data_IF_557244240679
#
_entry.id   IF_557244240679
#
_cell.length_a   1.000
_cell.length_b   1.000
_cell.length_c   1.000
_cell.angle_alpha   90.00
_cell.angle_beta   90.00
_cell.angle_gamma   90.00
#
_symmetry.space_group_name_H-M   'P 1'
#
loop_
_entity.id
_entity.type
_entity.pdbx_description
1 polymer ?
#
# COMPACT_ATOMS: atom_id res chain seq x y z
N UNK A 1 36.51 -21.91 -4.12
CA UNK A 1 34.72 -21.86 -4.29
C UNK A 1 34.21 -20.84 -4.06
N UNK A 2 34.72 -19.80 -3.27
CA UNK A 2 33.80 -18.25 -3.05
C UNK A 2 34.50 -17.15 -3.80
N UNK A 3 35.14 -17.28 -4.35
CA UNK A 3 36.06 -16.24 -5.68
C UNK A 3 35.28 -16.43 -7.20
N UNK A 4 34.61 -17.80 -7.19
CA UNK A 4 33.94 -17.70 -8.39
C UNK A 4 32.56 -17.27 -7.89
N UNK A 5 31.79 -17.40 -7.42
CA UNK A 5 30.52 -17.06 -6.50
C UNK A 5 30.40 -15.20 -6.60
N UNK A 6 31.54 -14.74 -6.20
CA UNK A 6 32.13 -13.65 -6.13
C UNK A 6 32.23 -12.66 -7.74
N UNK A 7 32.59 -13.32 -8.21
CA UNK A 7 33.30 -12.90 -10.16
C UNK A 7 31.56 -13.29 -10.24
N UNK A 8 30.81 -14.34 -10.27
CA UNK A 8 29.63 -14.43 -11.21
C UNK A 8 28.74 -13.36 -10.70
N UNK A 9 28.55 -13.03 -9.21
CA UNK A 9 27.48 -12.07 -8.75
C UNK A 9 28.39 -10.65 -9.41
N UNK A 10 29.36 -10.23 -9.31
CA UNK A 10 29.88 -9.04 -10.18
C UNK A 10 29.54 -8.88 -11.36
N UNK A 11 29.70 -9.84 -12.22
CA UNK A 11 29.30 -10.29 -13.87
C UNK A 11 27.78 -9.75 -14.19
N UNK A 12 26.79 -10.28 -13.10
CA UNK A 12 25.50 -10.44 -13.47
C UNK A 12 25.21 -9.18 -12.61
N UNK A 13 25.58 -8.26 -11.92
CA UNK A 13 25.10 -6.97 -11.46
C UNK A 13 25.31 -5.74 -12.53
N UNK A 14 26.75 -6.27 -12.61
CA UNK A 14 27.36 -5.18 -14.30
C UNK A 14 26.17 -5.47 -15.36
N UNK A 15 25.79 -6.64 -15.67
CA UNK A 15 25.09 -6.70 -16.41
C UNK A 15 23.41 -6.57 -16.60
N UNK A 16 23.05 -6.14 -15.29
CA UNK A 16 21.82 -5.40 -15.53
C UNK A 16 22.08 -3.71 -15.10
N UNK A 17 22.59 -3.15 -14.69
CA UNK A 17 23.39 -1.53 -14.81
C UNK A 17 23.33 -1.01 -16.41
N UNK A 18 23.79 -1.69 -17.46
CA UNK A 18 23.71 -1.09 -18.59
C UNK A 18 22.23 -0.54 -18.92
N UNK A 19 21.55 -1.49 -19.28
CA UNK A 19 19.91 -1.19 -19.83
C UNK A 19 19.41 0.16 -18.49
N UNK A 20 19.63 0.24 -17.66
CA UNK A 20 18.95 1.61 -16.32
C UNK A 20 20.32 2.53 -16.61
N UNK A 21 21.47 1.87 -16.76
CA UNK A 21 22.30 3.83 -17.29
C UNK A 21 21.78 3.87 -18.92
N UNK A 22 21.47 3.52 -19.48
CA UNK A 22 21.36 3.54 -20.65
C UNK A 22 19.59 4.45 -20.75
N UNK A 23 18.87 4.00 -20.25
CA UNK A 23 17.61 4.45 -19.86
C UNK A 23 17.47 6.03 -19.33
N UNK A 24 18.63 6.29 -17.89
CA UNK A 24 18.48 7.22 -17.65
C UNK A 24 19.53 8.32 -18.19
N UNK A 25 20.17 8.31 -19.49
CA UNK A 25 21.06 8.81 -20.56
C UNK A 25 19.94 9.31 -21.53
N UNK A 26 19.18 8.76 -21.78
CA UNK A 26 18.16 8.80 -22.85
C UNK A 26 17.06 9.83 -21.97
N UNK A 27 16.43 9.53 -20.70
CA UNK A 27 15.17 9.92 -19.91
C UNK A 27 16.26 11.66 -20.13
N UNK A 28 17.11 11.47 -19.65
CA UNK A 28 18.03 12.88 -19.47
C UNK A 28 17.96 13.87 -20.61
N UNK A 29 18.52 13.09 -21.51
CA UNK A 29 18.40 13.98 -23.24
C UNK A 29 17.10 14.38 -23.62
N UNK A 30 16.11 13.24 -23.34
CA UNK A 30 14.56 13.49 -23.83
C UNK A 30 14.30 14.43 -23.61
N UNK A 31 13.60 14.56 -21.80
CA UNK A 31 13.56 15.48 -20.96
C UNK A 31 14.33 16.74 -20.34
N UNK A 32 14.84 17.46 -21.28
CA UNK A 32 15.61 18.54 -20.59
C UNK A 32 15.73 19.74 -19.39
N UNK A 33 14.37 19.35 -18.95
CA UNK A 33 13.58 20.26 -18.15
C UNK A 33 14.05 20.35 -16.13
N UNK A 34 15.10 18.92 -16.19
CA UNK A 34 15.63 18.43 -14.82
C UNK A 34 14.72 17.62 -14.52
N UNK A 35 14.79 17.19 -14.93
CA UNK A 35 13.84 15.95 -14.72
C UNK A 35 14.18 14.24 -14.03
N UNK A 36 15.69 14.51 -14.61
CA UNK A 36 16.18 13.40 -14.36
C UNK A 36 17.39 13.59 -13.00
N UNK A 37 17.63 12.76 -12.10
CA UNK A 37 18.83 13.47 -11.21
C UNK A 37 19.56 11.76 -10.96
N UNK A 38 20.59 11.84 -11.24
CA UNK A 38 21.52 10.60 -10.75
C UNK A 38 22.55 10.78 -9.61
N UNK A 39 23.00 9.72 -9.10
CA UNK A 39 23.66 9.68 -7.62
C UNK A 39 24.90 11.04 -7.78
N UNK A 40 25.05 11.70 -8.77
CA UNK A 40 25.72 13.12 -9.03
C UNK A 40 25.33 14.05 -8.40
N UNK A 41 24.17 14.13 -8.40
CA UNK A 41 23.21 15.91 -7.95
C UNK A 41 23.29 15.31 -7.22
N UNK A 42 23.40 16.70 -6.09
CA UNK A 42 23.17 17.03 -5.28
C UNK A 42 21.61 16.58 -4.02
N UNK A 43 20.86 17.10 -5.00
CA UNK A 43 19.28 16.62 -4.68
C UNK A 43 18.87 15.09 -4.53
N UNK A 44 19.97 14.34 -4.88
CA UNK A 44 19.71 12.78 -5.44
C UNK A 44 19.14 12.28 -3.86
N UNK A 45 19.93 12.25 -2.91
CA UNK A 45 19.88 11.75 -1.80
C UNK A 45 18.35 11.88 -1.16
N UNK A 46 18.53 13.47 -1.33
CA UNK A 46 16.81 13.83 -0.58
C UNK A 46 15.98 13.32 -1.02
N UNK A 47 15.82 13.35 -2.35
CA UNK A 47 15.00 12.19 -3.39
C UNK A 47 14.52 11.28 -2.91
N UNK A 48 15.51 9.81 -2.77
CA UNK A 48 15.92 8.74 -2.10
C UNK A 48 15.02 8.49 -0.55
N UNK A 49 15.61 10.05 0.22
CA UNK A 49 14.97 9.77 1.87
C UNK A 49 13.27 10.29 1.49
N UNK A 50 12.86 10.55 0.33
CA UNK A 50 11.10 10.96 0.60
C UNK A 50 10.68 9.84 0.91
N UNK A 51 11.33 8.32 1.12
CA UNK A 51 10.26 7.55 1.42
C UNK A 51 10.15 7.35 3.38
N UNK A 52 9.11 6.72 4.01
CA UNK A 52 8.74 6.60 4.86
C UNK A 52 9.79 6.02 5.37
N UNK A 53 10.16 4.81 5.08
CA UNK A 53 10.51 3.92 5.85
C UNK A 53 12.45 4.13 5.42
N UNK A 54 13.63 3.57 6.45
CA UNK A 54 14.96 3.35 6.04
C UNK A 54 15.04 1.93 5.42
N UNK A 55 14.08 0.98 5.26
CA UNK A 55 13.80 -0.58 4.50
C UNK A 55 13.76 -0.30 3.36
N UNK A 56 13.52 1.03 3.03
CA UNK A 56 13.20 1.45 1.31
C UNK A 56 14.29 2.32 0.77
N UNK A 57 15.05 2.58 1.39
CA UNK A 57 16.09 3.59 0.88
C UNK A 57 17.04 2.52 -0.02
N UNK A 58 16.90 2.78 -1.11
CA UNK A 58 17.46 1.99 -2.33
C UNK A 58 18.45 3.15 -3.62
N UNK A 59 19.38 2.36 -3.80
CA UNK A 59 20.11 3.68 -5.00
C UNK A 59 19.93 3.26 -6.17
N UNK A 60 18.19 4.06 -6.43
CA UNK A 60 18.30 3.64 -8.09
C UNK A 60 19.18 4.54 -9.27
N UNK A 61 19.81 3.86 -10.82
CA UNK A 61 20.48 4.30 -11.50
C UNK A 61 20.07 5.86 -11.79
N UNK A 62 18.97 6.57 -11.77
CA UNK A 62 18.68 7.40 -11.68
C UNK A 62 16.87 7.70 -11.19
N UNK A 63 16.39 8.97 -10.89
CA UNK A 63 15.24 9.20 -10.39
C UNK A 63 14.59 10.18 -11.59
N UNK A 64 13.63 9.77 -12.06
CA UNK A 64 13.16 10.33 -13.19
C UNK A 64 11.30 11.09 -12.96
N UNK A 65 11.23 12.44 -12.41
CA UNK A 65 10.65 13.05 -11.90
C UNK A 65 9.51 13.48 -13.09
N UNK A 66 8.47 12.56 -13.47
CA UNK A 66 7.78 13.22 -14.90
C UNK A 66 6.56 14.32 -14.45
N UNK A 67 5.96 15.33 -15.10
CA UNK A 67 5.24 16.19 -14.95
C UNK A 67 3.57 15.94 -15.51
N UNK A 68 4.00 15.55 -16.94
CA UNK A 68 2.67 15.42 -17.35
C UNK A 68 2.64 13.68 -17.90
N UNK A 69 1.62 13.53 -18.35
CA UNK A 69 1.27 11.79 -18.68
C UNK A 69 2.17 11.64 -20.01
N UNK A 70 2.19 12.21 -21.03
CA UNK A 70 3.36 12.65 -21.99
C UNK A 70 4.58 12.06 -21.65
N UNK A 71 5.28 12.77 -20.55
CA UNK A 71 6.15 12.34 -20.26
C UNK A 71 6.29 11.04 -19.79
N UNK A 72 5.81 10.21 -18.89
CA UNK A 72 5.09 9.45 -18.98
C UNK A 72 5.35 8.41 -19.51
N UNK A 73 4.74 8.52 -20.90
CA UNK A 73 4.15 8.10 -22.13
C UNK A 73 5.64 7.59 -22.69
N UNK A 74 6.51 8.94 -23.02
CA UNK A 74 7.77 8.68 -23.17
C UNK A 74 9.04 7.80 -22.34
N UNK A 75 8.76 8.04 -21.32
CA UNK A 75 9.87 7.24 -20.30
C UNK A 75 9.57 5.53 -20.27
N UNK A 76 7.79 5.06 -20.46
CA UNK A 76 7.83 3.47 -20.68
C UNK A 76 8.14 3.03 -22.08
N UNK A 77 8.55 3.97 -23.26
CA UNK A 77 8.86 4.02 -24.62
C UNK A 77 10.23 3.23 -24.24
N UNK A 78 10.73 4.67 -23.37
CA UNK A 78 12.28 4.53 -23.30
C UNK A 78 12.69 3.21 -22.34
N UNK A 79 12.45 3.01 -21.63
CA UNK A 79 12.34 1.99 -20.71
C UNK A 79 12.30 0.25 -21.20
N UNK A 80 11.23 0.34 -21.90
CA UNK A 80 10.81 -0.71 -23.13
C UNK A 80 12.45 -1.00 -24.27
N UNK A 81 12.41 0.09 -24.75
CA UNK A 81 13.67 0.00 -26.02
C UNK A 81 14.86 -0.51 -24.84
N UNK A 82 15.39 -0.14 -24.02
CA UNK A 82 16.79 -0.34 -22.92
C UNK A 82 16.45 -1.46 -22.42
N UNK A 83 14.69 -2.35 -22.25
CA UNK A 83 15.32 -3.23 -21.34
C UNK A 83 15.25 -2.97 -19.88
N UNK A 84 15.23 -1.96 -19.66
CA UNK A 84 15.37 -0.92 -18.34
C UNK A 84 13.99 -1.57 -17.30
N UNK A 85 14.90 -1.93 -16.12
CA UNK A 85 13.81 -2.31 -15.01
C UNK A 85 13.80 -1.28 -14.15
N UNK A 86 12.46 -0.85 -13.68
CA UNK A 86 11.81 0.52 -12.98
C UNK A 86 11.15 0.40 -11.57
N UNK A 87 11.21 1.58 -10.77
CA UNK A 87 10.32 1.23 -9.81
C UNK A 87 9.11 2.53 -9.94
N UNK A 88 7.68 2.33 -9.57
CA UNK A 88 6.93 3.62 -9.63
C UNK A 88 6.83 4.24 -8.29
N UNK A 89 7.01 5.44 -7.42
CA UNK A 89 6.80 6.00 -6.69
C UNK A 89 5.75 7.25 -6.52
N UNK A 90 4.77 6.67 -5.51
CA UNK A 90 3.70 8.09 -5.43
C UNK A 90 3.97 8.66 -3.50
N UNK A 91 3.31 8.45 -2.83
CA UNK A 91 3.58 8.96 -1.60
C UNK A 91 5.15 8.67 -1.10
N UNK A 92 5.85 7.11 -1.19
CA UNK A 92 6.83 6.21 -0.93
C UNK A 92 6.42 5.98 0.57
N UNK A 93 5.09 5.28 1.46
CA UNK A 93 4.51 5.07 2.41
C UNK A 93 4.67 3.35 2.36
N UNK A 94 4.77 2.59 1.87
CA UNK A 94 5.18 1.48 1.81
C UNK A 94 6.23 1.10 2.21
N UNK A 95 6.70 0.51 3.39
CA UNK A 95 7.60 -0.22 4.60
C UNK A 95 8.55 -1.10 3.59
N UNK A 96 8.17 -1.55 2.67
CA UNK A 96 8.33 -2.87 1.89
C UNK A 96 9.64 -2.35 1.08
N UNK A 97 10.86 -3.33 1.35
CA UNK A 97 12.18 -3.13 0.26
C UNK A 97 11.74 -3.36 -1.37
N UNK A 98 12.10 -2.60 -1.36
CA UNK A 98 12.35 -2.79 -3.58
C UNK A 98 10.61 -2.76 -4.05
N UNK A 99 9.25 -2.10 -2.82
CA UNK A 99 8.02 -2.04 -3.19
C UNK A 99 7.94 -1.22 -4.07
N UNK A 100 8.84 0.60 -3.96
CA UNK A 100 8.90 1.60 -5.11
C UNK A 100 9.93 1.42 -5.91
N UNK A 101 11.21 0.99 -4.99
CA UNK A 101 12.21 1.87 -5.61
C UNK A 101 13.53 0.53 -5.73
N UNK A 102 14.19 0.11 -6.03
CA UNK A 102 15.66 -0.73 -6.39
C UNK A 102 16.69 -0.37 -6.33
N UNK A 103 17.68 -1.51 -6.09
CA UNK A 103 18.98 -0.31 -6.59
C UNK A 103 19.19 -1.20 -8.01
N UNK A 104 19.79 -0.01 -8.64
CA UNK A 104 20.12 -0.07 -9.99
C UNK A 104 19.34 -0.07 -11.31
N UNK A 105 18.34 0.52 -10.46
CA UNK A 105 16.82 0.64 -11.74
C UNK A 105 16.54 2.40 -11.77
N UNK A 106 15.76 2.32 -12.68
CA UNK A 106 15.02 3.76 -12.59
C UNK A 106 14.15 4.01 -11.92
N UNK A 107 14.25 5.03 -11.11
CA UNK A 107 12.96 5.00 -10.11
C UNK A 107 11.95 6.38 -10.86
N UNK A 108 10.72 6.07 -11.22
CA UNK A 108 9.73 6.98 -12.03
C UNK A 108 9.01 8.04 -10.49
N UNK A 109 9.68 8.85 -10.42
CA UNK A 109 8.94 9.79 -9.27
C UNK A 109 7.32 10.86 -9.57
N UNK A 110 6.30 9.69 -9.43
CA UNK A 110 5.07 10.73 -9.64
C UNK A 110 5.14 11.87 -8.53
N UNK A 111 5.40 12.35 -7.74
CA UNK A 111 5.91 13.76 -7.02
C UNK A 111 4.87 14.92 -7.44
N UNK A 112 4.90 14.88 -8.53
CA UNK A 112 4.27 16.40 -9.60
C UNK A 112 3.20 16.05 -10.26
N UNK A 113 2.98 15.02 -10.20
CA UNK A 113 1.34 14.95 -10.61
C UNK A 113 0.41 15.26 -9.32
N UNK A 114 0.13 16.96 -9.14
CA UNK A 114 -0.38 17.36 -7.85
C UNK A 114 -1.91 17.93 -8.45
N UNK A 115 -2.11 18.27 -9.76
CA UNK A 115 -3.15 19.10 -10.13
C UNK A 115 -4.55 17.71 -9.36
N UNK A 116 -5.13 19.32 -8.67
CA UNK A 116 -6.46 18.65 -7.94
C UNK A 116 -7.63 19.89 -8.49
N UNK A 117 -9.14 19.06 -9.01
CA UNK A 117 -9.95 20.02 -9.41
C UNK A 117 -11.48 19.42 -8.97
N UNK A 118 -12.00 20.38 -8.56
CA UNK A 118 -13.54 19.74 -8.07
C UNK A 118 -14.25 20.07 -8.81
N UNK A 119 -15.04 19.21 -9.28
CA UNK A 119 -16.72 19.86 -10.00
C UNK A 119 -18.01 19.51 -9.56
N UNK A 120 -18.54 20.48 -8.66
CA UNK A 120 -19.40 20.75 -7.92
C UNK A 120 -20.65 20.52 -8.45
N UNK A 121 -20.87 20.41 -10.25
CA UNK A 121 -22.25 19.68 -10.52
C UNK A 121 -22.03 18.35 -11.04
N UNK A 122 -21.10 17.19 -10.70
CA UNK A 122 -21.24 15.94 -10.97
C UNK A 122 -20.79 15.64 -9.72
N UNK A 123 -20.20 16.27 -8.48
CA UNK A 123 -20.07 15.68 -7.24
C UNK A 123 -19.07 15.01 -6.94
N UNK A 124 -17.27 15.39 -7.94
CA UNK A 124 -16.43 15.01 -8.34
C UNK A 124 -15.40 15.36 -8.03
N UNK A 125 -14.22 15.15 -7.27
CA UNK A 125 -12.67 15.49 -7.75
C UNK A 125 -12.21 14.82 -8.87
N UNK A 126 -10.95 15.19 -9.43
CA UNK A 126 -9.61 14.87 -10.16
C UNK A 126 -8.67 14.96 -9.54
N UNK A 127 -7.90 13.98 -8.95
CA UNK A 127 -6.53 14.07 -8.35
C UNK A 127 -5.32 13.49 -9.18
N UNK A 128 -4.27 14.13 -8.90
CA UNK A 128 -3.18 13.32 -9.50
C UNK A 128 -2.57 12.50 -8.38
N UNK A 129 -1.92 11.43 -8.87
CA UNK A 129 -1.15 10.39 -8.44
C UNK A 129 -0.30 10.92 -7.57
N UNK A 130 0.50 12.17 -7.66
CA UNK A 130 1.45 12.47 -6.70
C UNK A 130 1.22 13.56 -5.66
N UNK A 131 0.21 13.37 -5.15
CA UNK A 131 -0.67 14.40 -4.22
C UNK A 131 -0.85 13.31 -2.67
N UNK A 132 -0.82 13.80 -1.50
CA UNK A 132 -0.89 13.31 -0.23
C UNK A 132 -2.29 13.98 0.16
N UNK A 133 -2.82 12.69 1.08
CA UNK A 133 -4.61 13.08 1.45
C UNK A 133 -4.24 14.36 2.41
N UNK A 134 -2.96 14.73 3.21
CA UNK A 134 -3.57 16.20 3.23
C UNK A 134 -3.88 17.07 2.46
N UNK A 135 -3.21 17.52 1.34
CA UNK A 135 -3.64 18.44 0.34
C UNK A 135 -4.86 17.95 -0.05
N UNK A 136 -5.61 16.69 -0.41
CA UNK A 136 -6.54 16.48 -0.88
C UNK A 136 -8.00 17.31 0.07
N UNK A 137 -7.64 16.90 1.28
CA UNK A 137 -8.64 16.74 2.53
C UNK A 137 -8.73 18.75 2.35
N UNK A 138 -7.71 19.22 2.90
CA UNK A 138 -7.15 20.66 2.94
C UNK A 138 -8.00 21.61 1.52
N UNK A 139 -7.58 21.11 0.46
CA UNK A 139 -8.35 21.76 -0.90
C UNK A 139 -10.20 21.47 -0.69
N UNK A 140 -10.83 20.34 -0.67
CA UNK A 140 -11.85 20.13 -0.46
C UNK A 140 -12.54 20.82 0.62
N UNK A 141 -11.97 20.66 1.93
CA UNK A 141 -12.55 21.58 2.77
C UNK A 141 -13.16 22.62 2.41
N UNK A 142 -12.77 23.66 1.63
CA UNK A 142 -12.73 24.87 1.01
C UNK A 142 -14.34 25.10 0.65
N UNK A 143 -15.13 24.05 -0.29
CA UNK A 143 -15.97 23.45 -0.84
C UNK A 143 -17.25 22.87 0.29
N UNK A 144 -16.90 22.39 1.35
CA UNK A 144 -17.81 21.88 2.46
C UNK A 144 -17.92 20.57 1.82
N UNK A 145 -17.14 19.49 1.39
CA UNK A 145 -17.13 18.63 0.90
C UNK A 145 -15.84 17.78 1.33
N UNK A 146 -15.59 16.02 0.89
CA UNK A 146 -14.79 15.57 1.27
C UNK A 146 -14.90 14.51 0.61
N UNK A 147 -13.78 12.99 0.45
CA UNK A 147 -14.16 12.33 -0.32
C UNK A 147 -13.64 10.75 1.01
N UNK A 148 -13.91 9.70 0.40
CA UNK A 148 -13.34 7.99 1.45
C UNK A 148 -11.75 8.03 0.86
N UNK A 149 -11.34 8.73 1.38
CA UNK A 149 -9.69 8.99 1.55
C UNK A 149 -9.02 8.70 2.85
N UNK A 150 -7.47 8.40 2.75
CA UNK A 150 -6.27 8.10 3.59
C UNK A 150 -6.83 8.58 4.81
N UNK A 151 -6.60 7.79 6.27
CA UNK A 151 -6.91 8.47 7.44
C UNK A 151 -5.43 9.16 8.06
N UNK A 152 -4.58 8.67 7.09
CA UNK A 152 -3.04 9.79 7.64
C UNK A 152 -2.82 10.52 6.63
N UNK A 153 -2.48 11.91 6.93
CA UNK A 153 -2.65 13.03 6.49
C UNK A 153 -0.71 12.84 5.35
N UNK A 154 -0.49 12.46 5.51
CA UNK A 154 1.18 12.03 4.74
C UNK A 154 1.57 10.85 4.00
N UNK A 155 0.47 9.83 3.89
CA UNK A 155 0.21 8.99 3.40
C UNK A 155 -0.34 9.48 1.51
N UNK A 156 0.66 9.12 0.89
CA UNK A 156 0.25 9.39 -0.81
C UNK A 156 -1.58 8.76 -1.44
N UNK A 157 -1.68 9.57 -2.45
CA UNK A 157 -2.79 9.16 -2.97
C UNK A 157 -3.01 7.70 -3.43
N UNK A 158 -1.97 7.27 -4.46
CA UNK A 158 -1.76 6.64 -5.80
C UNK A 158 -1.76 5.06 -4.90
N UNK A 159 -0.73 4.64 -4.09
CA UNK A 159 -0.56 3.33 -3.59
C UNK A 159 -1.66 3.17 -2.66
N UNK A 160 -2.11 4.10 -1.83
CA UNK A 160 -3.60 3.55 -0.98
C UNK A 160 -4.80 3.50 -1.53
N UNK A 161 -5.07 4.14 -3.16
CA UNK A 161 -5.90 3.73 -3.62
C UNK A 161 -6.10 2.60 -4.49
N UNK A 162 -5.22 2.09 -4.90
CA UNK A 162 -4.56 1.59 -5.66
C UNK A 162 -4.72 -0.37 -4.81
N UNK A 163 -3.91 0.30 -3.59
CA UNK A 163 -4.64 -0.82 -2.47
C UNK A 163 -5.69 -0.97 -2.15
N UNK A 164 -7.05 -0.49 -2.74
CA UNK A 164 -7.89 -0.18 -1.79
C UNK A 164 -8.45 0.84 -0.75
N UNK A 165 -7.91 1.38 -0.14
CA UNK A 165 -7.70 2.20 1.09
C UNK A 165 -8.39 2.45 2.11
N UNK A 166 -8.29 1.90 3.50
CA UNK A 166 -9.76 2.29 4.21
C UNK A 166 -9.51 3.76 5.16
N UNK A 167 -10.85 4.10 4.77
CA UNK A 167 -10.81 5.30 5.43
C UNK A 167 -11.87 5.51 6.66
N UNK A 168 -12.44 6.80 7.24
CA UNK A 168 -13.18 7.05 8.39
C UNK A 168 -14.70 6.60 7.59
N UNK A 169 -14.91 7.07 6.36
CA UNK A 169 -16.02 6.81 5.86
C UNK A 169 -16.51 5.64 5.52
N UNK A 170 -15.48 4.99 5.48
CA UNK A 170 -15.20 3.43 4.68
C UNK A 170 -16.92 2.17 5.25
N UNK A 171 -17.21 2.50 6.83
CA UNK A 171 -18.90 1.74 7.13
C UNK A 171 -19.92 2.62 5.87
N UNK A 172 -19.84 3.51 5.75
CA UNK A 172 -21.24 4.05 4.96
C UNK A 172 -20.68 3.89 3.28
N UNK A 173 -19.39 3.99 2.91
CA UNK A 173 -19.38 4.64 1.50
C UNK A 173 -18.30 3.01 0.86
N UNK A 174 -18.05 2.20 1.76
CA UNK A 174 -17.20 1.02 1.17
C UNK A 174 -15.36 1.96 1.00
N UNK A 175 -14.63 1.39 0.56
CA UNK A 175 -12.98 1.65 0.81
C UNK A 175 -12.88 2.69 -0.90
N UNK A 176 -11.79 3.16 -0.39
CA UNK A 176 -11.47 4.40 -1.27
C UNK A 176 -11.66 3.75 -2.62
N UNK A 177 -11.07 2.47 -3.05
CA UNK A 177 -11.39 2.40 -4.34
C UNK A 177 -12.32 2.15 -4.95
N UNK A 178 -13.31 1.49 -4.08
CA UNK A 178 -15.05 2.46 -4.08
C UNK A 178 -15.36 2.93 -5.16
N UNK A 179 -15.29 4.66 -4.06
CA UNK A 179 -15.72 5.39 -4.39
C UNK A 179 -14.41 6.34 -5.80
N UNK A 180 -13.53 5.65 -6.54
CA UNK A 180 -12.92 5.94 -8.18
C UNK A 180 -14.12 5.72 -8.87
N UNK A 181 -14.28 7.06 -9.46
CA UNK A 181 -14.98 6.75 -11.11
C UNK A 181 -14.32 6.78 -12.44
N UNK A 182 -13.06 7.10 -12.43
CA UNK A 182 -11.92 6.98 -13.19
C UNK A 182 -10.43 7.04 -13.14
N UNK A 183 -10.22 5.89 -13.78
CA UNK A 183 -8.57 5.92 -13.27
C UNK A 183 -7.79 6.48 -14.75
N UNK A 184 -7.06 7.58 -14.86
CA UNK A 184 -6.12 8.01 -16.00
C UNK A 184 -4.68 7.21 -16.02
N UNK A 185 -4.70 6.12 -17.30
CA UNK A 185 -3.23 5.00 -17.05
C UNK A 185 -2.68 4.90 -17.72
N UNK A 186 -1.42 5.52 -18.05
CA UNK A 186 -0.29 4.61 -18.81
C UNK A 186 0.12 3.31 -19.14
N UNK A 187 -0.81 2.54 -20.25
CA UNK A 187 -0.52 1.38 -20.42
C UNK A 187 1.27 0.92 -20.21
N UNK A 188 1.12 -0.57 -20.18
CA UNK A 188 2.78 -0.99 -20.97
C UNK A 188 3.57 -1.00 -21.92
N UNK A 189 2.92 -0.12 -23.18
CA UNK A 189 2.69 0.22 -24.71
C UNK A 189 3.14 1.38 -24.33
N UNK A 190 2.95 2.39 -23.95
CA UNK A 190 3.10 3.77 -23.56
C UNK A 190 1.58 4.09 -24.42
N UNK A 191 0.29 3.68 -24.36
CA UNK A 191 -0.67 4.10 -24.60
C UNK A 191 -1.40 4.59 -23.39
N UNK A 192 -2.09 5.92 -23.64
CA UNK A 192 -2.79 5.87 -22.50
C UNK A 192 -4.79 5.54 -22.37
N UNK A 193 -4.96 5.39 -21.17
CA UNK A 193 -6.50 4.65 -21.40
C UNK A 193 -7.43 5.77 -20.17
N UNK A 194 -8.17 5.70 -20.58
CA UNK A 194 -9.33 6.21 -19.27
C UNK A 194 -10.14 4.94 -18.47
N UNK A 195 -10.25 3.95 -17.47
CA UNK A 195 -10.94 3.16 -17.07
C UNK A 195 -11.70 3.59 -16.02
N UNK A 196 -13.17 3.21 -16.35
CA UNK A 196 -14.32 3.09 -15.55
C UNK A 196 -15.23 2.42 -16.35
N UNK A 197 -16.26 2.67 -15.34
CA UNK A 197 -17.55 1.61 -15.27
C UNK A 197 -17.69 1.51 -17.27
N UNK A 198 -17.86 2.19 -17.96
CA UNK A 198 -17.76 2.57 -19.12
C UNK A 198 -17.08 2.06 -20.24
N UNK A 199 -15.82 2.37 -19.78
CA UNK A 199 -14.09 2.07 -20.78
C UNK A 199 -13.65 1.37 -19.65
N UNK A 200 -13.22 0.15 -20.51
CA UNK A 200 -11.95 -0.52 -20.13
C UNK A 200 -12.50 -0.99 -19.13
N UNK A 201 -13.54 -1.39 -18.55
CA UNK A 201 -14.72 -2.16 -17.65
C UNK A 201 -13.72 -3.55 -16.56
N UNK A 202 -13.08 -3.97 -17.25
CA UNK A 202 -12.13 -5.05 -16.85
C UNK A 202 -10.62 -4.53 -16.17
N UNK A 203 -10.32 -3.68 -16.78
CA UNK A 203 -9.44 -2.64 -16.08
C UNK A 203 -9.32 -2.40 -15.00
N UNK A 204 -10.79 -1.54 -15.06
CA UNK A 204 -11.14 -0.32 -14.01
C UNK A 204 -11.35 -1.42 -12.55
N UNK A 205 -12.19 -2.64 -12.90
CA UNK A 205 -12.20 -3.60 -11.70
C UNK A 205 -11.15 -3.94 -11.09
N UNK A 206 -9.90 -4.02 -12.14
CA UNK A 206 -8.55 -4.75 -11.34
C UNK A 206 -7.96 -4.05 -10.82
N UNK A 207 -7.74 -2.88 -11.40
CA UNK A 207 -6.63 -1.50 -10.54
C UNK A 207 -7.77 -1.00 -8.97
N UNK A 208 -8.72 -1.69 -8.98
CA UNK A 208 -9.19 -1.80 -7.46
C UNK A 208 -8.86 -2.82 -6.44
N UNK A 209 -7.52 -2.36 -6.10
CA UNK A 209 -6.91 -3.95 -4.79
C UNK A 209 -5.51 -4.34 -5.59
N UNK A 210 -5.42 -4.40 -6.83
CA UNK A 210 -4.37 -5.20 -7.62
C UNK A 210 -3.30 -4.22 -8.00
N UNK A 211 -2.62 -2.89 -6.92
CA UNK A 211 -1.95 -2.20 -7.58
C UNK A 211 -1.38 -1.73 -8.60
N UNK A 212 0.14 -1.48 -8.77
CA UNK A 212 0.76 -1.18 -10.05
C UNK A 212 0.84 -2.50 -11.21
N UNK A 213 -0.19 -3.40 -10.87
CA UNK A 213 -0.18 -4.66 -11.85
C UNK A 213 -0.66 -4.81 -13.78
N UNK A 214 -0.80 -3.51 -13.85
CA UNK A 214 -1.67 -3.21 -15.15
C UNK A 214 -1.32 -2.05 -15.74
N UNK A 215 -0.27 -1.06 -14.67
CA UNK A 215 -0.31 0.22 -15.24
C UNK A 215 0.46 1.32 -14.46
N UNK A 216 0.57 2.67 -15.36
CA UNK A 216 1.23 3.68 -14.05
C UNK A 216 0.05 4.46 -13.97
N UNK A 217 -0.66 4.46 -13.00
CA UNK A 217 -2.22 5.56 -12.71
C UNK A 217 -1.60 6.86 -12.69
N UNK A 218 -2.07 8.08 -13.38
CA UNK A 218 -1.50 9.23 -13.26
C UNK A 218 -2.37 10.32 -12.82
N UNK A 219 -3.89 10.08 -12.94
CA UNK A 219 -4.87 10.61 -11.89
C UNK A 219 -6.24 9.80 -11.43
N UNK A 220 -6.88 9.90 -10.72
CA UNK A 220 -7.75 9.43 -9.92
C UNK A 220 -9.11 10.61 -10.36
N UNK A 221 -10.40 10.01 -10.73
CA UNK A 221 -11.56 10.73 -10.09
C UNK A 221 -12.30 9.92 -9.06
N UNK A 222 -12.44 10.76 -8.31
CA UNK A 222 -12.93 10.41 -6.81
C UNK A 222 -14.63 10.97 -6.59
N UNK A 223 -15.55 10.32 -6.05
CA UNK A 223 -17.15 10.96 -5.42
C UNK A 223 -16.62 12.00 -4.64
N UNK A 224 -17.28 12.78 -4.40
CA UNK A 224 -17.31 13.84 -3.37
C UNK A 224 -18.57 14.07 -2.14
N UNK A 225 -18.24 13.64 -1.04
CA UNK A 225 -19.96 14.00 0.16
C UNK A 225 -19.75 15.10 0.34
N UNK A 226 -20.72 15.42 0.98
CA UNK A 226 -21.14 16.86 1.93
C UNK A 226 -21.11 16.66 3.32
N UNK A 227 -19.96 16.59 3.45
CA UNK A 227 -19.20 16.24 4.77
C UNK A 227 -18.76 17.19 5.45
N UNK A 228 -18.63 17.95 5.98
CA UNK A 228 -18.45 19.28 6.57
C UNK A 228 -17.49 19.17 8.39
N UNK A 229 -18.25 18.02 8.72
CA UNK A 229 -17.59 17.98 10.04
C UNK A 229 -17.95 16.37 10.66
N UNK A 230 -16.78 16.20 11.30
CA UNK A 230 -16.91 14.46 11.88
C UNK A 230 -16.66 14.79 13.05
N UNK A 231 -17.34 13.86 14.34
CA UNK A 231 -16.89 14.16 15.71
C UNK A 231 -15.62 12.62 15.90
N UNK A 232 -14.80 12.69 16.82
CA UNK A 232 -13.92 11.94 16.95
C UNK A 232 -12.39 12.06 17.75
N UNK A 233 -11.91 11.32 17.76
CA UNK A 233 -11.49 11.11 19.12
C UNK A 233 -10.17 10.34 19.58
N UNK A 234 -8.96 10.31 20.23
CA UNK A 234 -8.24 9.30 20.89
C UNK A 234 -8.81 9.33 21.82
N UNK A 235 -8.38 7.59 22.27
CA UNK A 235 -8.99 7.29 23.95
C UNK A 235 -8.10 6.59 24.25
N UNK A 236 -6.87 7.09 24.92
CA UNK A 236 -6.23 5.76 25.99
C UNK A 236 -6.61 5.11 27.27
N UNK A 237 -6.39 3.89 27.38
CA UNK A 237 -6.80 2.55 27.80
C UNK A 237 -5.64 2.32 28.88
N UNK A 238 -5.41 2.55 29.94
CA UNK A 238 -4.93 1.23 30.87
C UNK A 238 -4.95 -0.25 30.53
N UNK A 239 -3.37 -0.80 31.41
CA UNK A 239 -3.29 -2.10 30.75
C UNK A 239 -3.95 -2.63 31.47
N UNK A 240 -4.28 -2.55 33.04
CA UNK A 240 -5.44 -3.01 33.91
C UNK A 240 -6.98 -2.75 33.26
N UNK A 241 -7.22 -2.16 32.28
CA UNK A 241 -8.41 -2.24 31.49
C UNK A 241 -8.42 -3.44 30.11
N UNK A 242 -7.47 -4.13 29.81
CA UNK A 242 -7.25 -4.44 28.75
C UNK A 242 -8.22 -5.55 28.26
N UNK A 243 -8.70 -5.94 29.42
CA UNK A 243 -10.18 -7.15 28.90
C UNK A 243 -11.31 -6.57 28.87
N UNK A 244 -11.69 -5.68 29.25
CA UNK A 244 -12.88 -4.70 28.66
C UNK A 244 -12.94 -3.94 27.44
N UNK A 245 -11.38 -3.69 27.27
CA UNK A 245 -11.07 -3.07 25.76
C UNK A 245 -11.44 -3.53 24.72
N UNK A 246 -11.39 -5.05 25.44
CA UNK A 246 -11.13 -6.53 23.88
C UNK A 246 -12.44 -6.71 23.56
N UNK A 247 -13.34 -6.68 25.52
CA UNK A 247 -14.94 -7.30 25.06
C UNK A 247 -15.39 -6.11 24.41
N UNK A 248 -15.22 -4.93 24.84
CA UNK A 248 -15.89 -3.69 24.18
C UNK A 248 -15.56 -3.70 22.24
N UNK A 249 -14.43 -4.05 21.98
CA UNK A 249 -14.02 -4.28 20.29
C UNK A 249 -14.74 -5.30 19.87
N UNK A 250 -14.66 -6.32 20.22
CA UNK A 250 -15.70 -7.63 19.45
C UNK A 250 -17.42 -7.08 19.91
N UNK A 251 -18.01 -6.52 20.61
CA UNK A 251 -18.95 -6.16 20.72
C UNK A 251 -19.34 -5.14 20.28
N UNK A 252 -18.62 -4.25 19.37
CA UNK A 252 -18.54 -3.15 18.14
C UNK A 252 -18.41 -3.90 16.87
N UNK A 253 -17.56 -5.07 16.91
CA UNK A 253 -17.13 -5.68 15.36
C UNK A 253 -18.39 -6.05 15.22
N UNK A 254 -19.44 -6.93 16.31
CA UNK A 254 -20.55 -7.56 16.07
C UNK A 254 -21.54 -6.93 15.79
N UNK A 255 -21.75 -5.86 16.50
CA UNK A 255 -22.79 -4.92 16.24
C UNK A 255 -23.39 -4.13 14.97
N UNK A 256 -25.27 -4.34 15.00
CA UNK A 256 -25.18 -3.50 13.77
C UNK A 256 -25.14 -2.27 12.92
N UNK A 257 -24.74 -2.27 11.49
CA UNK A 257 -24.53 -1.53 10.90
C UNK A 257 -24.76 0.13 11.40
N UNK A 258 -26.41 0.11 11.97
CA UNK A 258 -26.55 1.68 11.92
C UNK A 258 -26.03 1.98 13.60
N UNK A 259 -25.61 1.39 14.26
CA UNK A 259 -24.86 1.43 15.58
C UNK A 259 -23.17 1.87 15.36
N UNK A 260 -22.88 1.64 14.34
CA UNK A 260 -21.58 2.08 13.94
C UNK A 260 -21.26 3.23 13.45
N UNK A 261 -19.60 3.18 14.13
CA UNK A 261 -19.20 4.37 13.29
C UNK A 261 -17.38 4.07 12.88
N UNK A 262 -17.16 4.34 12.29
CA UNK A 262 -15.71 3.96 12.03
C UNK A 262 -14.62 3.98 12.88
N UNK A 263 -13.95 3.27 13.09
CA UNK A 263 -13.06 2.67 14.54
C UNK A 263 -11.93 2.21 13.71
N UNK A 264 -10.51 2.86 14.41
CA UNK A 264 -9.23 1.22 14.48
C UNK A 264 -8.83 1.43 16.00
N UNK A 265 -8.71 0.86 16.57
CA UNK A 265 -7.91 -0.04 17.72
C UNK A 265 -6.26 -0.16 17.62
N UNK A 266 -5.42 0.52 17.99
CA UNK A 266 -4.28 0.01 18.66
C UNK A 266 -3.79 -0.19 19.75
N UNK A 267 -2.90 -1.12 20.43
CA UNK A 267 -2.56 -1.29 21.80
C UNK A 267 -1.11 -0.77 21.45
N UNK A 268 -0.32 0.48 21.13
CA UNK A 268 1.25 0.47 21.66
C UNK A 268 1.51 -0.48 23.12
N UNK A 269 2.93 -1.00 22.84
CA UNK A 269 2.99 -2.03 23.70
C UNK A 269 4.84 -1.38 24.22
N UNK A 270 5.14 -0.34 23.57
CA UNK A 270 6.27 0.41 24.52
C UNK A 270 5.61 2.22 24.15
N UNK A 271 6.88 2.42 25.00
CA UNK A 271 5.97 4.14 25.79
C UNK A 271 6.79 5.37 24.88
N UNK A 272 7.60 4.55 23.53
CA UNK A 272 8.41 6.06 22.63
C UNK A 272 7.79 5.99 21.53
N UNK A 273 6.49 6.80 20.43
CA UNK A 273 6.08 7.12 19.57
C UNK A 273 6.42 8.04 18.64
N UNK A 274 7.03 8.72 19.38
CA UNK A 274 7.86 10.27 18.46
C UNK A 274 8.61 10.49 17.76
N UNK A 275 8.91 9.43 16.77
CA UNK A 275 10.21 9.42 15.81
C UNK A 275 10.13 8.14 14.54
N UNK A 276 8.82 8.34 14.12
CA UNK A 276 8.48 7.07 12.63
C UNK A 276 9.07 7.77 11.93
N UNK A 277 10.22 9.03 11.72
CA UNK A 277 10.46 9.22 10.34
C UNK A 277 12.03 8.64 10.31
N UNK A 278 12.31 7.85 9.76
CA UNK A 278 14.05 7.11 9.47
C UNK A 278 14.08 5.78 10.49
N UNK A 279 13.36 5.11 10.55
CA UNK A 279 13.35 3.97 10.96
C UNK A 279 12.84 2.64 10.79
N UNK A 280 13.42 1.51 10.61
CA UNK A 280 12.94 0.28 9.73
C UNK A 280 11.31 -0.04 10.37
N UNK A 281 10.96 -0.45 9.53
CA UNK A 281 8.93 -0.43 9.65
C UNK A 281 8.91 -2.05 8.90
N UNK A 282 8.16 -2.87 9.63
CA UNK A 282 7.42 -4.12 8.86
C UNK A 282 6.33 -3.99 9.64
N UNK A 283 4.80 -4.45 8.70
CA UNK A 283 4.27 -5.06 9.11
C UNK A 283 3.47 -6.32 8.40
N UNK A 284 2.83 -6.60 9.38
CA UNK A 284 2.08 -8.82 8.95
C UNK A 284 0.82 -8.72 9.24
N UNK A 285 -0.03 -8.46 8.15
CA UNK A 285 -1.36 -8.76 8.31
C UNK A 285 -2.29 -9.70 7.95
N UNK A 286 -3.18 -9.82 8.63
CA UNK A 286 -4.12 -11.28 8.55
C UNK A 286 -5.95 -10.75 8.97
N UNK A 287 -6.64 -11.53 8.51
CA UNK A 287 -7.78 -10.80 8.27
C UNK A 287 -8.54 -12.46 9.32
N UNK A 288 -9.33 -11.94 10.33
CA UNK A 288 -9.74 -12.74 11.76
C UNK A 288 -11.34 -12.24 11.83
N UNK A 289 -12.26 -13.40 11.81
CA UNK A 289 -13.15 -13.07 12.48
C UNK A 289 -13.41 -12.79 14.30
N UNK A 290 -14.07 -12.05 15.05
CA UNK A 290 -13.50 -11.50 16.14
C UNK A 290 -14.54 -12.31 16.97
N UNK A 291 -13.56 -13.37 17.85
CA UNK A 291 -13.94 -13.93 18.56
C UNK A 291 -13.06 -13.97 20.19
N UNK A 292 -14.27 -14.16 21.24
CA UNK A 292 -13.14 -14.11 22.88
C UNK A 292 -11.66 -14.76 22.62
N UNK A 293 -11.83 -16.15 22.17
CA UNK A 293 -11.33 -17.25 22.47
C UNK A 293 -10.01 -16.59 21.33
N UNK A 294 -9.91 -16.58 20.60
CA UNK A 294 -8.81 -15.56 19.62
C UNK A 294 -8.34 -14.31 19.95
N UNK A 295 -9.08 -13.51 20.50
CA UNK A 295 -8.77 -12.51 21.43
C UNK A 295 -8.24 -12.78 22.54
N UNK A 296 -8.29 -14.32 23.38
CA UNK A 296 -7.49 -13.80 24.61
C UNK A 296 -6.00 -14.97 24.31
N UNK A 297 -5.96 -15.34 23.31
CA UNK A 297 -5.13 -15.76 22.51
C UNK A 297 -4.07 -14.63 21.83
N UNK A 298 -4.24 -13.81 21.56
CA UNK A 298 -3.59 -12.44 20.94
C UNK A 298 -3.11 -11.75 22.36
N UNK A 299 -4.02 -11.43 22.89
CA UNK A 299 -3.54 -10.96 24.45
C UNK A 299 -2.25 -11.88 25.05
N UNK A 300 -2.64 -12.93 24.95
CA UNK A 300 -1.08 -13.80 25.72
C UNK A 300 -0.59 -13.55 24.78
N UNK A 301 -0.25 -13.75 23.56
CA UNK A 301 0.81 -13.09 22.36
C UNK A 301 1.66 -12.39 22.86
N UNK A 302 0.49 -11.13 23.22
CA UNK A 302 0.70 -9.96 23.32
C UNK A 302 1.59 -9.06 24.79
N UNK A 303 1.47 -10.16 25.50
CA UNK A 303 1.45 -9.93 27.16
C UNK A 303 2.90 -10.86 27.34
N UNK A 304 2.78 -12.11 27.25
CA UNK A 304 3.98 -12.71 27.57
C UNK A 304 4.81 -14.26 26.45
N UNK A 305 4.64 -13.57 25.14
CA UNK A 305 5.38 -13.91 23.92
C UNK A 305 6.95 -13.79 24.20
N UNK A 306 8.00 -14.52 24.17
CA UNK A 306 9.27 -14.75 24.46
C UNK A 306 9.83 -13.75 23.12
N UNK A 307 9.26 -13.65 22.58
CA UNK A 307 9.42 -12.78 21.37
C UNK A 307 9.41 -11.31 21.41
N UNK A 308 8.34 -10.77 22.18
CA UNK A 308 7.99 -9.51 22.44
C UNK A 308 9.47 -8.82 23.53
N UNK A 309 10.16 -9.67 24.16
CA UNK A 309 11.33 -9.78 24.69
C UNK A 309 12.34 -9.45 23.62
N UNK A 310 12.56 -10.00 22.26
CA UNK A 310 13.48 -9.57 21.53
C UNK A 310 13.52 -8.39 21.17
N UNK A 311 11.92 -8.03 20.56
CA UNK A 311 11.58 -6.69 20.01
C UNK A 311 11.82 -5.29 21.21
N UNK A 312 11.65 -5.74 22.09
CA UNK A 312 12.26 -4.62 23.72
C UNK A 312 13.82 -4.75 23.64
N UNK A 313 14.15 -5.73 23.30
CA UNK A 313 15.93 -5.64 23.15
C UNK A 313 16.29 -5.03 22.19
N UNK A 314 15.56 -4.60 20.86
CA UNK A 314 15.99 -4.01 19.93
C UNK A 314 16.27 -2.45 19.77
N UNK A 315 16.83 -1.70 19.73
CA UNK A 315 17.39 -0.68 19.69
C UNK A 315 15.98 0.28 19.48
N UNK A 316 14.91 1.16 20.06
CA UNK A 316 13.76 1.42 19.92
C UNK A 316 12.84 0.75 19.35
N UNK A 317 12.50 -0.17 19.76
CA UNK A 317 11.99 -1.88 19.58
C UNK A 317 10.33 -1.34 19.73
N UNK A 318 9.48 -1.21 19.16
CA UNK A 318 8.59 -1.02 19.02
C UNK A 318 7.03 -1.72 18.56
N UNK A 319 6.23 -2.24 19.02
CA UNK A 319 5.60 -3.16 18.85
C UNK A 319 4.00 -2.68 18.83
N UNK A 320 3.02 -2.86 18.15
CA UNK A 320 1.33 -2.39 18.38
C UNK A 320 0.56 -3.86 17.35
N UNK A 321 -0.38 -3.86 18.14
CA UNK A 321 -1.25 -4.55 17.75
C UNK A 321 -2.52 -3.75 17.27
N UNK A 322 -3.04 -4.72 16.34
CA UNK A 322 -3.85 -3.24 15.30
C UNK A 322 -5.28 -4.28 14.97
N UNK A 323 -6.33 -3.74 15.46
CA UNK A 323 -7.68 -3.78 14.46
C UNK A 323 -8.24 -3.07 13.80
N UNK A 324 -8.55 -3.08 12.79
CA UNK A 324 -9.22 -2.52 11.64
C UNK A 324 -10.85 -3.21 11.38
N UNK A 325 -11.68 -2.81 12.39
CA UNK A 325 -13.13 -3.55 12.22
C UNK A 325 -13.88 -3.15 10.49
N UNK A 326 -14.34 -4.52 9.91
CA UNK A 326 -14.73 -4.58 8.93
C UNK A 326 -15.72 -5.03 8.89
N UNK A 327 -17.08 -4.44 8.87
CA UNK A 327 -18.33 -4.95 8.59
C UNK A 327 -19.02 -5.51 7.76
N UNK A 328 -19.81 -6.15 7.49
CA UNK A 328 -20.43 -6.94 6.40
C UNK A 328 -20.97 -5.38 5.44
N UNK A 329 -21.63 -4.49 6.29
CA UNK A 329 -22.25 -3.50 6.02
C UNK A 329 -20.98 -2.49 4.59
N UNK A 330 -19.77 -2.52 5.48
CA UNK A 330 -19.15 -1.83 4.39
C UNK A 330 -18.54 -2.30 3.17
N UNK A 331 -18.64 -3.81 3.42
CA UNK A 331 -18.53 -4.97 2.00
C UNK A 331 -19.30 -4.53 0.99
N UNK A 332 -20.78 -4.48 1.38
CA UNK A 332 -22.13 -4.42 0.68
C UNK A 332 -21.62 -2.88 0.24
N UNK A 333 -21.63 -1.92 0.92
CA UNK A 333 -21.70 -0.60 0.43
C UNK A 333 -20.20 -0.45 -1.04
N UNK A 334 -19.36 -1.30 -0.88
CA UNK A 334 -18.42 -0.92 -1.67
C UNK A 334 -18.70 -2.05 -3.06
N UNK A 335 -19.68 -2.97 -2.83
CA UNK A 335 -20.08 -4.10 -3.72
C UNK A 335 -21.17 -3.32 -4.64
N UNK A 336 -21.93 -2.37 -3.93
CA UNK A 336 -23.14 -1.69 -4.38
C UNK A 336 -22.48 -0.23 -5.09
N UNK A 337 -21.08 0.27 -5.06
CA UNK A 337 -20.43 1.78 -5.58
C UNK A 337 -20.29 1.16 -6.81
N UNK A 338 -20.72 0.30 -7.43
CA UNK A 338 -20.24 -0.03 -9.03
C UNK A 338 -18.99 -0.39 -9.48
N UNK A 339 -19.17 -1.58 -10.63
CA UNK A 339 -17.90 -1.65 -11.42
C UNK A 339 -16.93 -3.02 -10.41
N UNK A 340 -17.65 -3.02 -8.58
CA UNK A 340 -17.15 -4.22 -7.82
C UNK A 340 -15.70 -3.90 -7.97
N UNK A 341 -14.40 -4.33 -7.15
CA UNK A 341 -13.03 -4.87 -6.73
C UNK A 341 -12.36 -5.73 -6.93
N UNK A 342 -11.38 -5.99 -7.12
CA UNK A 342 -10.68 -7.47 -6.97
C UNK A 342 -10.74 -8.25 -5.34
N UNK A 343 -10.76 -7.71 -4.72
CA UNK A 343 -10.10 -7.95 -3.07
C UNK A 343 -10.99 -9.60 -3.13
N UNK A 344 -12.31 -9.86 -3.30
CA UNK A 344 -12.63 -11.00 -3.16
C UNK A 344 -13.11 -11.00 -1.86
N UNK A 345 -13.71 -9.95 -0.99
CA UNK A 345 -14.19 -10.11 -0.24
C UNK A 345 -15.61 -10.65 0.54
N UNK A 346 -15.67 -11.02 1.29
CA UNK A 346 -16.88 -11.83 1.79
C UNK A 346 -17.69 -10.66 2.72
N UNK A 347 -19.30 -10.42 3.24
CA UNK A 347 -19.99 -9.71 3.22
C UNK A 347 -20.11 -10.16 4.92
N UNK A 348 -18.87 -10.21 5.47
CA UNK A 348 -19.15 -10.66 7.41
C UNK A 348 -18.45 -9.76 8.28
N UNK A 349 -18.43 -9.98 9.40
CA UNK A 349 -17.90 -8.85 10.29
C UNK A 349 -16.75 -10.13 9.94
N UNK A 350 -15.55 -8.95 10.37
CA UNK A 350 -14.07 -9.04 10.53
C UNK A 350 -13.26 -8.32 10.78
N UNK A 351 -12.24 -8.66 11.25
CA UNK A 351 -10.90 -7.71 11.87
C UNK A 351 -9.58 -7.55 10.78
N UNK A 352 -9.41 -6.53 10.23
CA UNK A 352 -8.08 -6.65 9.50
C UNK A 352 -7.35 -6.28 10.84
N UNK A 353 -6.78 -7.75 11.24
CA UNK A 353 -5.35 -7.30 12.17
C UNK A 353 -4.18 -7.49 11.27
N UNK A 354 -3.05 -6.63 12.41
CA UNK A 354 -2.03 -6.55 11.86
C UNK A 354 -1.51 -6.24 13.39
N UNK A 355 0.48 -6.93 13.54
CA UNK A 355 1.43 -6.27 13.92
C UNK A 355 2.02 -5.40 13.39
N UNK A 356 2.41 -4.21 13.74
CA UNK A 356 3.16 -3.52 13.77
C UNK A 356 4.39 -3.16 14.31
N UNK A 357 5.51 -2.95 13.72
CA UNK A 357 6.95 -3.36 14.01
C UNK A 357 7.73 -2.13 14.07
N UNK A 358 8.27 -1.75 14.72
CA UNK A 358 9.19 -0.24 14.81
C UNK A 358 10.98 -0.62 15.07
N UNK A 359 11.82 -0.34 14.62
CA UNK A 359 13.26 -0.52 15.06
C UNK A 359 14.19 0.66 14.41
N UNK A 360 15.15 0.84 15.01
CA UNK A 360 16.04 1.61 14.17
C UNK A 360 17.46 1.64 13.96
N UNK A 361 17.84 0.45 14.38
CA UNK A 361 19.08 -0.68 13.64
C UNK A 361 18.93 -1.59 12.44
N UNK A 362 19.54 -1.56 11.39
CA UNK A 362 19.48 -2.30 10.62
C UNK A 362 20.59 -4.06 11.13
N UNK A 363 20.93 -3.23 12.10
CA UNK A 363 21.61 -4.93 13.16
C UNK A 363 20.90 -5.92 13.83
N UNK A 364 19.33 -4.86 13.98
CA UNK A 364 18.45 -5.64 14.82
C UNK A 364 17.39 -6.58 13.67
N UNK A 365 17.49 -6.57 12.18
CA UNK A 365 16.45 -6.79 11.31
C UNK A 365 15.91 -8.22 11.55
N UNK A 366 17.01 -8.59 11.75
CA UNK A 366 17.22 -10.31 11.39
C UNK A 366 15.96 -10.89 12.56
N UNK A 367 17.08 -10.36 13.96
CA UNK A 367 15.90 -10.86 15.03
C UNK A 367 14.46 -10.12 15.37
N UNK A 368 14.30 -8.70 14.86
CA UNK A 368 13.08 -8.22 14.71
C UNK A 368 12.12 -9.22 14.11
N UNK A 369 12.78 -9.43 12.72
CA UNK A 369 11.77 -10.30 12.03
C UNK A 369 11.47 -11.62 12.11
N UNK A 370 12.54 -12.55 12.30
CA UNK A 370 12.38 -13.62 13.01
C UNK A 370 11.25 -13.29 14.23
N UNK A 371 11.26 -12.75 15.25
CA UNK A 371 10.22 -12.53 16.20
C UNK A 371 9.11 -12.56 15.78
N UNK A 372 8.57 -11.28 14.74
CA UNK A 372 7.12 -11.20 15.01
C UNK A 372 6.90 -12.06 13.16
N UNK A 373 7.78 -12.77 12.72
CA UNK A 373 7.23 -13.87 12.22
C UNK A 373 6.69 -15.16 12.96
N UNK A 374 7.35 -15.40 14.33
CA UNK A 374 6.90 -16.13 15.10
C UNK A 374 5.65 -16.54 15.84
N UNK A 375 5.68 -14.79 16.33
CA UNK A 375 4.36 -14.86 16.92
C UNK A 375 2.85 -14.64 15.95
N UNK A 376 3.05 -13.90 15.15
CA UNK A 376 2.35 -14.08 13.83
C UNK A 376 1.56 -15.76 13.38
N UNK A 377 2.93 -16.67 12.98
CA UNK A 377 2.62 -17.70 13.01
C UNK A 377 1.73 -18.40 14.04
N UNK A 378 2.14 -18.23 15.45
CA UNK A 378 1.38 -18.24 16.63
C UNK A 378 -0.40 -18.35 16.57
N UNK A 379 -0.49 -17.01 16.19
CA UNK A 379 -1.74 -16.10 15.93
C UNK A 379 -2.29 -16.82 14.55
N UNK A 380 -2.03 -17.30 13.85
CA UNK A 380 -2.33 -17.61 12.59
C UNK A 380 -3.05 -18.62 12.51
N UNK A 381 -2.24 -19.85 13.36
CA UNK A 381 -2.15 -21.33 14.22
C UNK A 381 -3.38 -21.41 14.51
N UNK A 382 -3.38 -20.64 15.41
CA UNK A 382 -4.62 -20.71 16.85
C UNK A 382 -6.02 -20.00 15.78
N UNK A 383 -6.09 -19.06 15.10
CA UNK A 383 -7.06 -18.73 14.43
C UNK A 383 -7.55 -19.76 13.32
N UNK A 384 -6.66 -20.48 12.45
CA UNK A 384 -7.23 -21.52 11.73
C UNK A 384 -7.67 -22.91 12.80
N UNK A 385 -7.09 -23.05 14.07
CA UNK A 385 -8.16 -24.07 15.11
C UNK A 385 -9.21 -24.03 15.40
N UNK A 386 -9.45 -22.63 15.66
CA UNK A 386 -10.72 -22.07 15.95
C UNK A 386 -11.56 -21.34 14.55
N UNK A 387 -11.64 -21.96 13.89
CA UNK A 387 -12.43 -21.58 12.81
C UNK A 387 -12.31 -20.14 12.52
N UNK A 388 -11.55 -19.39 13.03
CA UNK A 388 -11.71 -17.59 13.07
C UNK A 388 -10.55 -16.55 12.07
N UNK A 389 -10.15 -17.71 10.99
CA UNK A 389 -8.73 -17.26 10.10
C UNK A 389 -9.96 -16.73 8.67
N UNK A 390 -9.69 -15.93 7.96
CA UNK A 390 -9.89 -15.83 6.78
C UNK A 390 -9.24 -15.62 5.89
N UNK A 391 -8.86 -15.62 4.79
CA UNK A 391 -7.80 -16.41 3.55
C UNK A 391 -7.12 -14.61 3.37
N UNK A 392 -8.25 -13.50 3.15
CA UNK A 392 -7.76 -12.35 2.63
C UNK A 392 -6.64 -11.52 3.37
N UNK A 393 -5.78 -10.98 2.72
CA UNK A 393 -4.92 -10.42 3.77
C UNK A 393 -4.85 -8.77 3.28
N UNK A 394 -5.22 -7.70 4.02
CA UNK A 394 -4.92 -6.37 3.61
C UNK A 394 -3.64 -5.62 2.90
N UNK A 395 -3.84 -5.64 1.30
CA UNK A 395 -2.26 -4.98 0.63
C UNK A 395 -1.47 -4.03 1.65
N UNK A 396 -2.10 -2.78 2.28
CA UNK A 396 -1.26 -1.49 2.68
C UNK A 396 -1.15 -2.07 3.77
N UNK A 397 -1.07 -2.91 4.27
CA UNK A 397 -0.80 -3.35 5.87
C UNK A 397 0.31 -4.80 5.65
N UNK A 398 0.42 -5.18 4.47
CA UNK A 398 1.18 -6.23 4.33
C UNK A 398 2.72 -6.37 4.06
N UNK A 399 3.26 -7.33 4.54
CA UNK A 399 4.93 -7.54 4.21
C UNK A 399 5.20 -8.23 2.92
N UNK A 400 6.42 -8.20 2.22
CA UNK A 400 6.97 -8.85 1.12
C UNK A 400 6.78 -10.27 1.36
N UNK A 401 6.42 -11.25 2.53
CA UNK A 401 6.94 -12.51 2.62
C UNK A 401 4.90 -12.90 2.56
N UNK A 402 4.15 -11.90 2.09
CA UNK A 402 2.54 -12.52 2.24
C UNK A 402 1.72 -12.48 0.96
N UNK A 403 1.12 -13.43 0.63
CA UNK A 403 0.60 -14.13 -1.21
C UNK A 403 -0.31 -13.43 -1.18
N UNK A 404 -0.32 -11.62 -1.26
CA UNK A 404 -1.54 -10.57 -1.28
C UNK A 404 -2.59 -10.92 -1.96
N UNK A 405 -1.90 -11.35 -3.53
CA UNK A 405 -2.86 -11.23 -4.34
C UNK A 405 -3.28 -12.68 -4.63
N UNK A 406 -2.64 -13.52 -4.25
CA UNK A 406 -3.78 -15.01 -4.10
C UNK A 406 -4.67 -14.94 -2.93
N UNK A 407 -4.29 -14.79 -1.94
CA UNK A 407 -5.36 -14.34 -0.78
C UNK A 407 -7.00 -13.60 -1.31
N UNK A 408 -6.62 -13.12 -2.58
CA UNK A 408 -8.44 -12.85 -2.94
C UNK A 408 -9.33 -13.87 -3.81
N UNK A 409 -8.54 -14.68 -3.17
CA UNK A 409 -9.23 -16.15 -3.88
C UNK A 409 -9.54 -16.22 -5.55
N UNK A 410 -9.27 -17.64 -6.21
CA UNK A 410 -9.01 -17.85 -7.12
C UNK A 410 -9.53 -17.74 -8.62
N UNK A 411 -11.03 -17.01 -8.11
CA UNK A 411 -11.80 -16.39 -8.94
C UNK A 411 -11.25 -14.79 -9.35
N UNK A 412 -10.77 -14.26 -8.34
CA UNK A 412 -10.23 -12.62 -8.96
C UNK A 412 -8.93 -12.91 -9.01
N UNK A 413 -7.99 -13.86 -8.80
CA UNK A 413 -6.66 -14.20 -9.39
C UNK A 413 -6.80 -14.57 -10.85
N UNK A 414 -7.86 -15.42 -11.64
CA UNK A 414 -7.89 -15.72 -12.90
C UNK A 414 -8.23 -14.71 -13.39
N UNK A 415 -9.31 -13.51 -13.28
CA UNK A 415 -9.04 -12.80 -13.32
C UNK A 415 -8.69 -11.14 -14.26
N UNK A 416 -7.80 -11.26 -12.85
CA UNK A 416 -6.55 -10.41 -13.23
C UNK A 416 -5.49 -11.04 -14.11
N UNK A 417 -5.36 -12.06 -14.23
CA UNK A 417 -4.35 -12.88 -15.14
C UNK A 417 -5.10 -12.49 -16.51
N UNK A 418 -6.49 -12.66 -16.48
CA UNK A 418 -7.10 -12.20 -18.23
C UNK A 418 -6.87 -10.96 -18.73
N UNK A 419 -6.75 -9.70 -17.03
CA UNK A 419 -7.05 -8.48 -17.72
C UNK A 419 -5.22 -8.29 -17.68
N UNK A 420 -4.60 -8.80 -17.40
CA UNK A 420 -2.87 -8.37 -17.56
C UNK A 420 -2.61 -9.30 -19.13
N UNK A 421 -2.83 -10.24 -19.16
CA UNK A 421 -3.03 -10.52 -20.95
C UNK A 421 -3.73 -9.80 -22.15
N UNK A 422 -4.68 -8.87 -21.35
CA UNK A 422 -5.14 -7.96 -22.27
C UNK A 422 -4.62 -6.60 -22.65
N UNK A 423 -3.55 -6.00 -21.23
CA UNK A 423 -3.26 -4.68 -21.67
C UNK A 423 -1.99 -4.74 -21.24
N UNK A 424 -1.33 -5.82 -20.44
CA UNK A 424 0.43 -5.99 -21.00
C UNK A 424 0.64 -7.68 -21.03
N UNK A 425 0.39 -7.88 -22.49
CA UNK A 425 0.75 -9.45 -23.26
C UNK A 425 1.91 -9.64 -22.82
N UNK A 426 3.11 -8.19 -22.70
CA UNK A 426 4.62 -8.85 -22.49
C UNK A 426 4.97 -9.14 -21.03
N UNK A 427 4.24 -8.40 -19.79
CA UNK A 427 4.46 -9.10 -18.51
C UNK A 427 5.05 -7.65 -17.94
N UNK A 428 4.91 -6.72 -18.76
CA UNK A 428 6.55 -5.33 -18.30
C UNK A 428 5.92 -5.68 -17.11
N UNK A 429 4.91 -4.99 -16.13
CA UNK A 429 4.82 -4.48 -14.93
C UNK A 429 4.85 -6.16 -13.97
N UNK A 430 4.92 -7.52 -14.74
CA UNK A 430 5.36 -8.55 -13.61
C UNK A 430 7.16 -8.42 -13.81
N UNK A 431 8.00 -8.53 -14.86
CA UNK A 431 9.00 -8.24 -15.00
C UNK A 431 9.75 -7.67 -14.87
N UNK A 432 9.23 -6.35 -15.05
CA UNK A 432 10.23 -5.21 -15.26
C UNK A 432 10.24 -3.90 -13.90
N UNK A 433 8.99 -4.11 -13.97
CA UNK A 433 8.49 -3.34 -12.31
C UNK A 433 8.72 -3.77 -10.93
N UNK A 434 9.53 -2.94 -10.21
CA UNK A 434 9.79 -2.97 -9.09
C UNK A 434 8.31 -3.39 -8.46
N UNK A 435 8.18 -3.82 -7.49
CA UNK A 435 6.99 -4.06 -7.09
C UNK A 435 7.13 -5.34 -5.81
N UNK A 436 6.03 -4.99 -4.49
CA UNK A 436 6.00 -6.18 -3.41
C UNK A 436 5.18 -7.36 -3.80
N UNK A 437 3.63 -7.05 -4.51
CA UNK A 437 2.65 -7.80 -4.53
C UNK A 437 2.67 -7.66 -5.97
N UNK A 438 2.99 -9.57 -6.36
CA UNK A 438 2.80 -9.56 -8.30
C UNK A 438 1.49 -10.67 -8.08
N UNK A 439 0.92 -10.63 -9.09
CA UNK A 439 0.20 -11.76 -9.53
C UNK A 439 0.85 -13.58 -9.37
N UNK A 440 0.30 -14.36 -8.61
CA UNK A 440 0.62 -15.86 -8.47
C UNK A 440 1.30 -16.40 -9.78
N UNK A 441 2.67 -16.71 -9.49
CA UNK A 441 3.10 -17.70 -11.09
C UNK A 441 1.86 -18.89 -11.02
N UNK A 442 1.51 -19.12 -12.36
CA UNK A 442 0.60 -20.14 -12.79
C UNK A 442 1.47 -21.74 -12.81
#
# INVERSE_FOLDING_TARGET
MDMLKSMTGFMAANQSLVPANNACLRLGETFINNATFTPQHDIYNDLVRVSWSETTWKEPACIFVPRTTNEVQGAMSILAEEEASFGVRSGGHMPIAGAAMADNEVLIDMSRFTDIEYTSEHNKVVIGTGLRWQNVHDYLDQYGVTVVGGRVLDVGVGGLILGCGLSYLSESYGLACDNVVNFGVVLADGSTVNANEYSHRDLFWALKGASNNFGIVTSFTLRTYPIQKVWGGTRVIGWDRVDDFLDAMIAYETAPAHERVTHSAHTPVTDDVNSSRYCSIRFHAMTIKPTKELTAVIKDVMLHSPHMQTIRSATAGTCAFSWQPISAHLVEAGQRAGGGNSLGLEPVAQSWFHIDLLWWKAEDDAAVTAAADAMYAEIEAAAKKLGSYLPYVFMNDAHEGQDVLASYGDESVRRMREVQEHYDPHRVFERKLAGAFKLPSV
#
